data_IF_940215250945
#
_entry.id   IF_940215250945
#
_cell.length_a   1.000
_cell.length_b   1.000
_cell.length_c   1.000
_cell.angle_alpha   90.00
_cell.angle_beta   90.00
_cell.angle_gamma   90.00
#
_symmetry.space_group_name_H-M   'P 1'
#
loop_
_entity.id
_entity.type
_entity.pdbx_description
1 polymer ?
#
# COMPACT_ATOMS: atom_id res chain seq x y z
N UNK A 1 -14.32 -15.87 11.65
CA UNK A 1 -15.99 -16.09 12.40
C UNK A 1 -16.28 -14.28 12.86
N UNK A 2 -16.32 -13.75 13.45
CA UNK A 2 -16.88 -12.52 14.22
C UNK A 2 -16.26 -11.08 12.78
N UNK A 3 -15.42 -11.05 12.39
CA UNK A 3 -14.98 -9.97 11.45
C UNK A 3 -16.24 -10.45 10.29
N UNK A 4 -16.67 -11.50 9.84
CA UNK A 4 -17.59 -12.05 8.42
C UNK A 4 -18.85 -11.12 8.86
N UNK A 5 -19.35 -11.29 10.25
CA UNK A 5 -20.45 -10.94 10.87
C UNK A 5 -20.33 -9.71 10.82
N UNK A 6 -19.78 -9.03 11.44
CA UNK A 6 -19.00 -7.41 12.06
C UNK A 6 -19.70 -7.02 10.16
N UNK A 7 -19.06 -7.31 9.60
CA UNK A 7 -18.48 -6.80 7.54
C UNK A 7 -20.01 -6.67 7.19
N UNK A 8 -20.51 -8.04 7.40
CA UNK A 8 -22.17 -8.00 7.02
C UNK A 8 -23.11 -7.25 7.70
N UNK A 9 -23.19 -7.04 9.01
CA UNK A 9 -24.23 -6.77 9.83
C UNK A 9 -23.70 -4.75 9.48
N UNK A 10 -22.70 -4.41 9.31
CA UNK A 10 -22.34 -3.15 8.99
C UNK A 10 -22.91 -2.82 7.01
N UNK A 11 -22.51 -4.10 6.16
CA UNK A 11 -23.01 -3.97 4.66
C UNK A 11 -24.51 -3.78 4.74
N UNK A 12 -24.94 -4.55 5.59
CA UNK A 12 -26.53 -4.45 6.04
C UNK A 12 -27.61 -3.11 6.35
N UNK A 13 -26.42 -2.39 7.48
CA UNK A 13 -26.62 -1.08 7.58
C UNK A 13 -26.99 -0.08 6.64
N UNK A 14 -26.20 -0.08 5.59
CA UNK A 14 -25.60 0.91 4.68
C UNK A 14 -26.42 0.31 3.52
N UNK A 15 -26.66 -1.18 3.07
CA UNK A 15 -27.55 -1.70 2.06
C UNK A 15 -28.60 -2.77 2.66
N UNK A 16 -30.09 -2.81 2.90
CA UNK A 16 -30.78 -2.91 4.14
C UNK A 16 -30.53 -4.58 2.81
N UNK A 17 -31.17 -4.52 1.37
CA UNK A 17 -31.42 -5.82 1.36
C UNK A 17 -30.39 -6.68 0.88
N UNK A 18 -28.68 -6.17 1.24
CA UNK A 18 -27.82 -7.66 1.31
C UNK A 18 -28.16 -8.27 2.98
N UNK A 19 -28.65 -7.89 3.64
CA UNK A 19 -29.47 -9.00 4.89
C UNK A 19 -29.63 -10.18 4.82
N UNK A 20 -30.57 -10.50 3.86
CA UNK A 20 -31.25 -11.85 3.25
C UNK A 20 -29.92 -12.67 2.45
N UNK A 21 -29.26 -12.48 1.63
CA UNK A 21 -28.55 -12.74 0.99
C UNK A 21 -27.26 -13.77 1.53
N UNK A 22 -27.13 -14.86 1.08
CA UNK A 22 -25.90 -14.88 1.38
C UNK A 22 -24.42 -14.93 0.94
N UNK A 23 -23.45 -15.24 1.78
CA UNK A 23 -22.16 -14.67 1.65
C UNK A 23 -21.44 -15.96 0.67
N UNK A 24 -20.92 -15.48 -0.92
CA UNK A 24 -20.76 -16.65 -1.78
C UNK A 24 -19.26 -16.76 -1.19
N UNK A 25 -18.35 -15.58 -0.81
CA UNK A 25 -16.97 -16.03 -0.61
C UNK A 25 -16.60 -15.01 0.10
N UNK A 26 -16.04 -15.74 0.96
CA UNK A 26 -14.71 -14.36 2.39
C UNK A 26 -13.72 -14.96 1.64
N UNK A 27 -12.39 -13.46 1.71
CA UNK A 27 -10.73 -13.99 1.86
C UNK A 27 -10.74 -13.04 3.07
N UNK A 28 -8.78 -12.95 3.14
CA UNK A 28 -8.22 -11.94 3.96
C UNK A 28 -6.62 -12.05 2.90
N UNK A 29 -6.22 -10.83 3.43
CA UNK A 29 -4.88 -10.59 2.48
C UNK A 29 -4.12 -9.90 3.59
N UNK A 30 -2.75 -9.48 3.53
CA UNK A 30 -2.19 -8.92 3.98
C UNK A 30 -1.73 -7.43 3.65
N UNK A 31 -1.72 -6.49 3.90
CA UNK A 31 -1.77 -4.71 3.65
C UNK A 31 -0.15 -4.42 4.25
N UNK A 32 0.66 -4.11 3.37
CA UNK A 32 2.14 -3.61 3.33
C UNK A 32 2.04 -2.07 4.34
N UNK A 33 1.58 -2.18 5.24
CA UNK A 33 1.93 -1.01 6.31
C UNK A 33 2.94 -0.73 6.57
N UNK A 34 4.11 0.28 6.55
CA UNK A 34 5.45 1.11 7.31
C UNK A 34 4.83 1.49 8.42
N UNK A 35 5.83 1.26 9.66
CA UNK A 35 5.68 1.85 10.86
C UNK A 35 4.84 3.10 11.10
N UNK A 36 4.94 3.86 10.13
CA UNK A 36 4.83 5.29 10.39
C UNK A 36 3.22 5.56 9.56
N UNK A 37 3.38 4.86 8.63
CA UNK A 37 1.99 4.44 7.67
C UNK A 37 2.13 5.23 6.42
N UNK A 38 3.80 5.99 6.23
CA UNK A 38 4.33 6.20 4.54
C UNK A 38 4.57 4.93 4.09
N UNK A 39 4.24 5.14 2.68
CA UNK A 39 5.03 4.90 1.44
C UNK A 39 6.60 4.79 1.61
N UNK A 40 6.98 3.88 0.92
CA UNK A 40 8.20 3.34 0.94
C UNK A 40 8.55 3.37 -0.50
N UNK A 41 9.53 4.17 -1.04
CA UNK A 41 9.19 4.44 -2.79
C UNK A 41 10.56 5.15 -2.99
N UNK A 42 11.51 4.19 -3.56
CA UNK A 42 12.70 4.87 -4.17
C UNK A 42 14.38 4.06 -4.04
N UNK A 43 14.98 4.59 -3.91
CA UNK A 43 16.35 3.87 -3.51
C UNK A 43 17.19 3.04 -2.20
N UNK A 44 17.17 2.14 -2.15
CA UNK A 44 17.44 1.50 -1.09
C UNK A 44 18.87 2.30 -0.94
N UNK A 45 19.21 2.52 -0.13
CA UNK A 45 20.60 3.48 -0.14
C UNK A 45 21.47 2.29 0.74
N UNK A 46 21.49 1.20 1.19
CA UNK A 46 22.81 0.23 1.21
C UNK A 46 23.02 -0.36 0.12
N UNK A 47 22.84 -0.65 -0.73
CA UNK A 47 22.80 -1.52 -2.46
C UNK A 47 22.34 -0.29 -3.09
N UNK A 48 23.41 -0.41 -4.68
CA UNK A 48 23.81 -0.24 -5.69
C UNK A 48 22.24 -1.30 -6.31
N UNK A 49 21.80 0.05 -7.08
CA UNK A 49 20.58 -0.64 -8.65
C UNK A 49 19.50 -1.45 -7.59
N UNK A 50 19.45 -0.94 -6.60
CA UNK A 50 18.18 -1.74 -5.83
C UNK A 50 17.40 -0.64 -5.33
N UNK A 51 15.84 -0.48 -6.10
CA UNK A 51 14.92 0.26 -5.32
C UNK A 51 13.71 -0.75 -5.16
N UNK A 52 12.94 0.25 -4.39
CA UNK A 52 11.21 -0.49 -3.43
C UNK A 52 10.76 0.56 -4.05
N UNK A 53 9.31 0.10 -4.29
CA UNK A 53 7.35 0.48 -3.73
C UNK A 53 6.94 -0.63 -3.16
N UNK A 54 6.82 0.23 -1.68
CA UNK A 54 5.67 -0.96 -0.93
C UNK A 54 5.35 0.71 0.54
N UNK A 55 4.60 -0.04 1.23
CA UNK A 55 3.85 0.71 2.06
C UNK A 55 2.89 1.51 1.55
N UNK A 56 1.96 0.91 0.63
CA UNK A 56 0.96 1.47 -0.47
C UNK A 56 -0.66 1.50 0.35
N UNK A 57 -0.52 0.02 1.11
CA UNK A 57 -1.68 0.02 2.06
C UNK A 57 -2.88 0.21 1.22
N UNK A 58 -3.77 0.26 1.97
CA UNK A 58 -5.36 0.04 1.16
C UNK A 58 -5.37 1.04 -0.23
N UNK A 59 -4.10 1.61 -0.52
CA UNK A 59 -4.27 2.52 -1.60
C UNK A 59 -3.38 2.18 -2.80
N UNK A 60 -2.69 0.78 -2.76
CA UNK A 60 -1.87 0.40 -3.49
C UNK A 60 -2.67 0.19 -5.32
N UNK A 61 -3.13 -0.11 -4.78
CA UNK A 61 -4.76 0.23 -6.63
C UNK A 61 -4.34 1.23 -7.17
N UNK A 62 -5.10 1.85 -6.49
CA UNK A 62 -5.58 3.38 -7.19
C UNK A 62 -3.80 4.03 -7.29
N UNK A 63 -2.72 4.30 -6.53
CA UNK A 63 -1.43 5.21 -6.47
C UNK A 63 -1.10 4.45 -7.59
N UNK A 64 -0.84 2.38 -7.15
CA UNK A 64 0.41 1.62 -7.76
C UNK A 64 0.78 2.14 -9.29
N UNK A 65 0.03 2.78 -10.25
CA UNK A 65 0.62 2.75 -11.71
C UNK A 65 1.73 4.19 -11.40
N UNK A 66 1.29 5.47 -10.57
CA UNK A 66 1.50 6.35 -10.37
C UNK A 66 2.63 5.94 -9.80
N UNK A 67 3.22 5.47 -8.39
CA UNK A 67 4.18 5.18 -7.78
C UNK A 67 5.13 4.15 -8.67
N UNK A 68 4.55 3.47 -9.74
CA UNK A 68 5.54 2.53 -10.63
C UNK A 68 6.53 3.83 -10.99
N UNK A 69 5.44 4.59 -12.10
CA UNK A 69 5.99 5.84 -13.09
C UNK A 69 7.26 6.29 -12.36
N UNK A 70 6.63 6.85 -10.77
CA UNK A 70 8.16 7.97 -10.03
C UNK A 70 9.21 6.77 -10.28
N UNK A 71 8.88 5.76 -9.69
CA UNK A 71 10.29 4.81 -9.72
C UNK A 71 11.14 3.98 -10.76
N UNK A 72 10.63 4.43 -11.97
CA UNK A 72 10.76 4.02 -13.32
C UNK A 72 11.64 5.35 -13.89
N UNK A 73 10.68 6.47 -13.47
CA UNK A 73 11.60 8.00 -13.79
C UNK A 73 12.76 8.09 -13.33
N UNK A 74 12.59 8.20 -11.38
CA UNK A 74 14.33 8.09 -10.75
C UNK A 74 15.00 6.88 -11.37
N UNK A 75 15.25 5.38 -11.74
CA UNK A 75 15.75 4.85 -12.42
C UNK A 75 16.53 5.38 -13.55
N UNK A 76 15.60 5.71 -14.73
CA UNK A 76 16.12 6.15 -15.72
C UNK A 76 17.08 7.93 -15.76
N UNK A 77 16.36 9.16 -14.63
CA UNK A 77 17.18 10.15 -14.58
C UNK A 77 18.04 9.96 -13.07
N UNK A 78 18.21 9.13 -12.32
CA UNK A 78 18.74 9.19 -11.21
C UNK A 78 18.27 10.48 -10.24
N UNK A 79 17.40 10.93 -10.51
CA UNK A 79 16.51 12.59 -9.89
C UNK A 79 15.52 12.00 -8.91
N UNK A 80 15.31 11.95 -7.91
CA UNK A 80 14.28 11.82 -6.84
C UNK A 80 12.74 12.53 -7.07
N UNK A 81 12.15 12.68 -7.45
CA UNK A 81 10.99 13.34 -7.25
C UNK A 81 10.58 13.90 -6.10
N UNK A 82 10.18 15.42 -5.86
CA UNK A 82 9.90 15.98 -4.85
C UNK A 82 8.99 15.52 -4.09
N UNK A 83 7.71 14.71 -5.25
CA UNK A 83 6.86 14.61 -4.32
C UNK A 83 6.85 13.23 -3.06
N UNK A 84 8.02 12.23 -3.73
CA UNK A 84 8.58 10.90 -3.08
C UNK A 84 9.60 11.52 -1.66
N UNK A 85 9.58 12.64 -1.58
CA UNK A 85 10.65 13.32 -0.32
C UNK A 85 10.26 12.61 0.90
N UNK A 86 9.21 12.26 1.68
CA UNK A 86 8.85 11.60 2.74
C UNK A 86 8.18 10.36 2.54
N UNK A 87 8.23 9.78 1.18
CA UNK A 87 8.39 8.34 1.18
C UNK A 87 9.73 7.53 0.89
N UNK A 88 11.11 8.45 1.13
CA UNK A 88 12.42 7.91 0.74
C UNK A 88 12.85 7.10 1.83
N UNK A 89 13.04 5.95 1.20
CA UNK A 89 13.69 4.74 2.10
C UNK A 89 14.89 4.91 3.23
N UNK A 90 15.20 5.81 2.94
CA UNK A 90 16.48 6.16 3.66
C UNK A 90 16.04 6.27 5.22
N UNK A 91 14.65 7.18 5.45
CA UNK A 91 14.02 7.29 6.51
C UNK A 91 13.86 5.97 7.28
N UNK A 92 13.64 5.14 6.79
CA UNK A 92 13.52 4.26 7.82
C UNK A 92 14.28 2.76 7.55
N UNK A 93 15.23 2.60 6.43
CA UNK A 93 16.26 1.64 5.82
C UNK A 93 17.83 2.08 6.42
N UNK A 94 18.34 1.57 7.38
CA UNK A 94 19.75 1.77 7.79
C UNK A 94 20.19 0.21 8.10
N UNK A 95 21.55 0.82 8.02
CA UNK A 95 22.85 -0.63 8.55
C UNK A 95 22.22 -1.06 9.81
N UNK A 96 22.10 -1.95 10.17
CA UNK A 96 22.04 -2.78 11.76
C UNK A 96 23.08 -2.53 12.81
#
# INVERSE_FOLDING_TARGET
>A
PDGIEVNKGQAGEALPFLRGLPIKRSWSGLMPFSLDGKPIIGRIPLRDNLFIVTGLASSGFGRGPMAGKFVADLLHTGDMPAVLSEADPSRCISEC
#
